data_IF_263210666239
#
_entry.id   IF_263210666239
#
_cell.length_a   1.000
_cell.length_b   1.000
_cell.length_c   1.000
_cell.angle_alpha   90.00
_cell.angle_beta   90.00
_cell.angle_gamma   90.00
#
_symmetry.space_group_name_H-M   'P 1'
#
loop_
_entity.id
_entity.type
_entity.pdbx_description
1 polymer ?
#
# COMPACT_ATOMS: atom_id res chain seq x y z
N UNK A 1 30.96 -31.29 -9.73
CA UNK A 1 29.80 -30.97 -10.61
C UNK A 1 28.66 -31.44 -9.58
N UNK A 2 27.91 -30.79 -9.92
CA UNK A 2 26.78 -30.48 -9.07
C UNK A 2 25.14 -31.14 -10.00
N UNK A 3 24.89 -31.86 -8.93
CA UNK A 3 23.31 -31.96 -9.83
C UNK A 3 22.13 -31.33 -9.71
N UNK A 4 21.61 -30.93 -10.80
CA UNK A 4 20.10 -30.46 -10.91
C UNK A 4 19.24 -31.07 -10.75
N UNK A 5 18.60 -30.80 -9.30
CA UNK A 5 16.79 -31.74 -8.99
C UNK A 5 16.15 -30.89 -10.00
N UNK A 6 15.91 -31.43 -10.94
CA UNK A 6 14.56 -30.93 -11.50
C UNK A 6 13.20 -31.54 -11.01
N UNK A 7 12.40 -31.11 -10.30
CA UNK A 7 10.96 -31.90 -10.09
C UNK A 7 9.65 -30.88 -10.45
N UNK A 8 8.96 -31.65 -11.67
CA UNK A 8 7.47 -31.06 -11.81
C UNK A 8 6.75 -31.55 -10.79
N UNK A 9 5.73 -30.66 -10.04
CA UNK A 9 4.46 -31.25 -9.83
C UNK A 9 3.34 -30.81 -10.44
N UNK A 10 2.20 -31.84 -10.75
CA UNK A 10 1.37 -31.10 -11.71
C UNK A 10 0.22 -30.27 -11.38
N UNK A 11 -0.72 -30.01 -11.48
CA UNK A 11 -1.84 -29.48 -10.86
C UNK A 11 -3.15 -30.67 -11.56
N UNK A 12 -3.67 -30.95 -9.82
CA UNK A 12 -5.33 -31.63 -9.90
C UNK A 12 -5.95 -30.17 -10.17
N UNK A 13 -6.81 -30.75 -10.78
CA UNK A 13 -7.93 -29.24 -10.73
C UNK A 13 -9.59 -30.19 -10.08
N UNK A 14 -9.91 -29.57 -8.81
CA UNK A 14 -11.21 -29.43 -8.25
C UNK A 14 -10.89 -28.49 -7.13
N UNK A 15 -12.30 -27.90 -6.88
CA UNK A 15 -12.44 -27.09 -5.78
C UNK A 15 -12.03 -25.45 -5.40
N UNK A 16 -12.95 -25.09 -5.41
CA UNK A 16 -12.95 -23.85 -5.25
C UNK A 16 -14.39 -22.93 -5.68
N UNK A 17 -15.31 -23.84 -5.21
CA UNK A 17 -16.77 -23.17 -5.49
C UNK A 17 -17.13 -22.49 -4.36
N UNK A 18 -17.34 -21.41 -4.15
CA UNK A 18 -17.72 -20.43 -3.39
C UNK A 18 -16.59 -18.95 -2.91
N UNK A 19 -16.72 -18.07 -4.13
CA UNK A 19 -16.45 -16.90 -4.00
C UNK A 19 -17.25 -15.90 -3.37
N UNK A 20 -16.84 -15.78 -1.85
CA UNK A 20 -17.70 -14.63 -1.46
C UNK A 20 -18.00 -13.56 -2.14
N UNK A 21 -19.43 -13.04 -1.95
CA UNK A 21 -19.43 -11.61 -2.41
C UNK A 21 -18.36 -10.54 -1.78
N UNK A 22 -17.35 -11.38 -1.31
CA UNK A 22 -16.21 -10.03 -0.48
C UNK A 22 -15.54 -9.30 -1.06
N UNK A 23 -15.27 -11.03 -1.83
CA UNK A 23 -14.29 -11.13 -2.50
C UNK A 23 -14.01 -10.45 -3.75
N UNK A 24 -15.41 -10.37 -4.50
CA UNK A 24 -16.29 -9.38 -5.68
C UNK A 24 -15.60 -7.80 -5.34
N UNK A 25 -15.62 -7.22 -4.28
CA UNK A 25 -15.47 -6.35 -3.58
C UNK A 25 -13.73 -5.67 -3.88
N UNK A 26 -12.76 -6.40 -3.81
CA UNK A 26 -11.12 -6.88 -3.93
C UNK A 26 -10.91 -6.95 -5.06
N UNK A 27 -11.87 -7.34 -6.10
CA UNK A 27 -11.09 -7.84 -7.65
C UNK A 27 -11.27 -6.77 -8.54
N UNK A 28 -13.16 -5.84 -8.12
CA UNK A 28 -13.19 -4.08 -9.15
C UNK A 28 -11.89 -3.38 -9.15
N UNK A 29 -11.00 -3.24 -8.37
CA UNK A 29 -9.99 -2.26 -8.07
C UNK A 29 -8.18 -2.74 -8.47
N UNK A 30 -8.45 -4.26 -8.66
CA UNK A 30 -7.27 -5.21 -8.78
C UNK A 30 -5.74 -4.83 -8.16
N UNK A 31 -6.30 -5.61 -6.71
CA UNK A 31 -5.20 -5.80 -6.12
C UNK A 31 -5.65 -6.50 -4.23
N UNK A 32 -4.50 -7.15 -3.80
CA UNK A 32 -5.26 -7.86 -2.32
C UNK A 32 -4.67 -6.41 -1.44
N UNK A 33 -5.93 -6.13 -1.00
CA UNK A 33 -6.74 -5.36 0.20
C UNK A 33 -6.45 -6.04 1.51
N UNK A 34 -5.95 -5.08 2.47
CA UNK A 34 -5.88 -5.71 3.97
C UNK A 34 -6.38 -3.95 4.85
N UNK A 35 -7.29 -4.80 5.67
CA UNK A 35 -7.52 -4.04 6.80
C UNK A 35 -6.04 -3.73 8.21
N UNK A 36 -5.84 -2.79 8.35
CA UNK A 36 -4.91 -2.52 9.37
C UNK A 36 -5.74 -1.34 10.40
N UNK A 37 -5.36 -1.66 11.89
CA UNK A 37 -5.58 -0.54 13.19
C UNK A 37 -4.31 0.04 12.69
N UNK A 38 -4.30 1.59 13.04
CA UNK A 38 -3.85 2.69 13.62
C UNK A 38 -4.27 3.92 13.96
N UNK A 39 -3.58 4.50 14.97
CA UNK A 39 -4.13 5.54 15.65
C UNK A 39 -5.53 5.31 16.27
N UNK A 40 -6.19 4.25 16.37
CA UNK A 40 -7.69 3.98 16.81
C UNK A 40 -8.24 3.67 15.88
N UNK A 41 -7.95 4.11 14.59
CA UNK A 41 -8.89 4.03 13.53
C UNK A 41 -8.77 2.96 12.74
N UNK A 42 -9.56 2.14 11.92
CA UNK A 42 -9.11 1.16 11.12
C UNK A 42 -8.99 1.98 9.50
N UNK A 43 -7.82 1.31 8.73
CA UNK A 43 -7.24 1.32 7.63
C UNK A 43 -7.66 0.48 6.51
N UNK A 44 -7.88 1.12 5.45
CA UNK A 44 -8.17 0.04 4.04
C UNK A 44 -6.72 0.22 3.46
N UNK A 45 -5.79 -0.84 3.65
CA UNK A 45 -3.96 -0.66 2.88
C UNK A 45 -4.33 -1.66 1.21
N UNK A 46 -3.68 -0.63 0.70
CA UNK A 46 -3.53 -1.75 -1.13
C UNK A 46 -2.30 -1.24 -1.53
N UNK A 47 -1.67 -2.67 -1.99
CA UNK A 47 -0.11 -2.55 -2.91
C UNK A 47 -0.64 -2.52 -4.01
N UNK A 48 0.18 -1.02 -4.47
CA UNK A 48 0.58 -0.75 -6.44
C UNK A 48 1.41 -1.43 -6.61
N UNK A 49 1.40 -1.91 -7.25
CA UNK A 49 2.61 -2.24 -8.64
C UNK A 49 2.74 -1.07 -9.75
N UNK A 50 4.46 -1.34 -9.24
CA UNK A 50 4.73 0.20 -10.12
C UNK A 50 4.18 0.38 -11.51
N UNK A 51 4.11 -0.72 -12.12
CA UNK A 51 3.38 -0.98 -13.74
C UNK A 51 2.03 0.30 -13.87
N UNK A 52 1.47 0.01 -13.00
CA UNK A 52 -0.02 0.63 -12.44
C UNK A 52 0.21 1.91 -12.08
N UNK A 53 0.98 2.45 -12.03
CA UNK A 53 1.44 3.83 -11.10
C UNK A 53 2.50 4.78 -12.63
N UNK A 54 2.75 3.94 -13.74
CA UNK A 54 3.03 4.48 -14.41
C UNK A 54 2.43 5.99 -15.34
N UNK A 55 3.24 7.11 -14.85
CA UNK A 55 3.23 8.92 -15.11
C UNK A 55 2.21 9.31 -13.94
N UNK A 56 2.20 8.99 -13.10
CA UNK A 56 1.63 9.29 -11.78
C UNK A 56 2.65 9.29 -11.01
N UNK A 57 2.77 11.09 -10.19
CA UNK A 57 3.86 11.15 -9.01
C UNK A 57 2.99 11.53 -8.01
N UNK A 58 2.92 11.08 -6.73
CA UNK A 58 2.55 10.63 -5.36
C UNK A 58 3.36 11.57 -4.21
N UNK A 59 2.64 12.60 -3.04
CA UNK A 59 3.23 13.03 -2.02
C UNK A 59 3.29 12.01 -1.13
N UNK A 60 4.49 11.61 -0.08
CA UNK A 60 4.38 10.52 0.95
C UNK A 60 4.51 10.92 2.22
N UNK A 61 3.02 11.29 3.21
CA UNK A 61 2.80 11.56 4.03
C UNK A 61 4.12 11.16 5.12
N UNK A 62 4.43 10.15 5.25
CA UNK A 62 5.77 9.70 6.08
C UNK A 62 6.98 10.33 5.93
N UNK A 63 7.26 10.55 4.96
CA UNK A 63 8.44 11.53 4.76
C UNK A 63 8.81 12.69 3.86
N UNK A 64 7.49 12.84 3.59
CA UNK A 64 7.07 14.50 2.39
C UNK A 64 7.95 13.95 0.93
N UNK A 65 8.51 12.95 0.88
CA UNK A 65 9.07 12.74 -0.85
C UNK A 65 8.12 12.43 -1.54
N UNK A 66 9.02 12.56 -2.78
CA UNK A 66 7.99 12.31 -4.09
C UNK A 66 8.13 10.50 -3.91
N UNK A 67 7.13 10.08 -4.44
CA UNK A 67 6.86 9.13 -5.10
C UNK A 67 6.88 9.42 -6.58
N UNK A 68 8.01 8.89 -7.27
CA UNK A 68 8.14 8.52 -8.79
C UNK A 68 7.22 7.80 -9.02
N UNK A 69 7.07 8.08 -10.38
CA UNK A 69 6.27 7.59 -11.77
C UNK A 69 7.20 6.20 -12.03
N UNK A 70 6.15 5.16 -11.10
CA UNK A 70 6.40 3.72 -11.70
C UNK A 70 6.84 3.31 -10.54
N UNK A 71 7.12 3.59 -9.19
CA UNK A 71 7.57 3.10 -8.23
C UNK A 71 6.20 2.36 -7.36
N UNK A 72 6.62 0.99 -7.15
CA UNK A 72 5.69 0.33 -6.24
C UNK A 72 5.74 1.05 -4.93
N UNK A 73 4.17 1.06 -4.33
CA UNK A 73 3.93 1.72 -2.99
C UNK A 73 2.62 1.07 -2.48
N UNK A 74 2.35 1.84 -1.57
CA UNK A 74 1.06 1.60 -0.58
C UNK A 74 0.18 2.78 -0.73
N UNK A 75 -1.43 2.71 -0.76
CA UNK A 75 -2.33 3.20 -0.89
C UNK A 75 -3.18 2.99 0.13
N UNK A 76 -3.38 4.02 1.52
CA UNK A 76 -3.84 3.72 2.65
C UNK A 76 -4.98 5.12 2.71
N UNK A 77 -6.15 4.46 3.10
CA UNK A 77 -7.27 5.33 3.42
C UNK A 77 -8.13 5.12 5.01
N UNK A 78 -8.71 5.61 5.40
CA UNK A 78 -9.84 5.37 6.61
C UNK A 78 -10.75 4.71 6.32
N UNK A 79 -10.84 3.44 7.00
CA UNK A 79 -12.51 2.73 6.42
C UNK A 79 -13.83 3.39 6.58
N UNK A 80 -13.73 4.59 7.61
CA UNK A 80 -15.14 5.41 7.28
C UNK A 80 -14.97 6.93 6.40
N UNK A 81 -14.03 6.93 5.87
CA UNK A 81 -13.98 8.16 4.98
C UNK A 81 -13.89 7.59 3.85
N UNK A 82 -14.05 6.41 3.54
CA UNK A 82 -14.54 5.70 2.14
C UNK A 82 -12.99 6.19 1.09
N UNK A 83 -12.92 5.50 0.36
CA UNK A 83 -11.93 6.01 -1.17
C UNK A 83 -11.26 7.43 -1.36
N UNK A 84 -11.91 8.83 -1.19
CA UNK A 84 -11.87 9.50 -1.93
C UNK A 84 -10.23 10.18 -0.36
N UNK A 85 -10.18 9.77 0.26
CA UNK A 85 -9.41 10.45 1.29
C UNK A 85 -7.93 9.19 1.16
N UNK A 86 -7.69 9.15 -0.10
CA UNK A 86 -6.29 7.71 -0.22
C UNK A 86 -4.97 8.48 -0.45
N UNK A 87 -4.09 8.34 0.36
CA UNK A 87 -3.19 8.80 0.88
C UNK A 87 -1.92 7.78 0.58
N UNK A 88 -1.32 8.04 -0.50
CA UNK A 88 0.02 7.40 -0.96
C UNK A 88 1.54 6.96 -0.30
N UNK A 89 1.79 5.97 0.07
CA UNK A 89 3.01 6.19 1.30
C UNK A 89 3.69 5.01 0.59
N UNK A 90 5.24 5.21 0.47
CA UNK A 90 6.01 4.49 0.20
C UNK A 90 6.13 3.22 1.53
N UNK A 91 6.07 1.80 0.51
CA UNK A 91 6.15 0.88 1.42
C UNK A 91 7.15 0.69 2.94
N UNK A 92 7.91 0.90 2.91
CA UNK A 92 8.69 1.32 4.25
C UNK A 92 8.41 2.73 4.98
N UNK A 93 7.86 3.44 4.27
CA UNK A 93 7.16 4.36 5.01
C UNK A 93 5.82 3.89 5.99
N UNK A 94 4.76 3.13 5.22
CA UNK A 94 3.96 2.59 5.44
C UNK A 94 3.89 1.76 6.76
N UNK A 95 4.59 0.43 6.87
CA UNK A 95 5.67 -0.37 7.49
C UNK A 95 6.37 0.18 8.75
N UNK A 96 6.37 1.73 8.93
CA UNK A 96 7.37 2.37 10.39
C UNK A 96 5.85 3.87 10.31
N UNK A 97 4.95 3.39 10.15
CA UNK A 97 3.61 4.63 10.19
C UNK A 97 3.69 4.88 11.47
N UNK A 98 4.29 4.54 12.27
CA UNK A 98 4.20 4.71 14.09
C UNK A 98 5.32 5.69 14.36
N UNK A 99 6.47 5.84 13.43
CA UNK A 99 7.74 6.47 13.84
C UNK A 99 8.08 7.79 12.83
N UNK A 100 7.28 7.17 11.46
CA UNK A 100 7.40 8.25 10.07
C UNK A 100 6.06 8.40 10.20
N UNK A 101 6.63 10.04 10.49
CA UNK A 101 5.38 11.15 9.88
C UNK A 101 5.88 12.42 9.94
N UNK A 102 5.38 13.52 8.64
CA UNK A 102 6.22 14.10 8.46
C UNK A 102 6.57 14.97 9.54
N UNK A 103 8.07 15.36 8.94
CA UNK A 103 8.30 16.17 10.72
C UNK A 103 8.38 17.27 10.24
N UNK A 104 7.16 18.24 11.47
CA UNK A 104 7.08 19.46 11.14
C UNK A 104 8.10 20.32 11.01
N UNK A 105 8.46 20.59 9.74
CA UNK A 105 9.25 21.76 9.32
C UNK A 105 9.23 22.83 10.37
N UNK A 106 9.34 22.96 11.81
CA UNK A 106 9.68 24.28 12.43
C UNK A 106 10.63 25.09 11.41
N UNK A 107 9.64 26.54 11.14
CA UNK A 107 10.56 27.08 10.57
C UNK A 107 11.45 27.72 11.49
N UNK A 108 12.94 27.43 10.63
CA UNK A 108 13.86 28.03 11.23
C UNK A 108 14.34 29.35 12.04
N UNK A 109 13.08 30.22 11.23
CA UNK A 109 13.07 31.39 11.23
C UNK A 109 11.49 32.35 11.77
N UNK A 110 11.10 31.22 12.67
CA UNK A 110 10.17 32.12 13.30
C UNK A 110 10.56 33.33 14.13
N UNK A 111 9.91 34.30 13.98
CA UNK A 111 10.02 36.18 14.53
C UNK A 111 10.42 35.51 16.23
N UNK A 112 11.64 35.71 16.93
CA UNK A 112 11.36 36.34 18.54
C UNK A 112 10.60 37.31 18.98
N UNK A 113 9.51 37.67 19.16
CA UNK A 113 8.97 38.30 19.91
C UNK A 113 9.54 38.76 21.39
#
# INVERSE_FOLDING_TARGET
>A
MSPRRNRPKGPNPAASSGRSAEDDRADRYGGWQSTESWQGEEWSVRHVAGASAVGKTYRCPGCDQVIASGVPHVVAWPEHSGVDERRHWHKACWNAKDRRTTRVQRSRNAPKF
#
